data_IF_472732844511
#
_entry.id   IF_472732844511
#
_cell.length_a   1.000
_cell.length_b   1.000
_cell.length_c   1.000
_cell.angle_alpha   90.00
_cell.angle_beta   90.00
_cell.angle_gamma   90.00
#
_symmetry.space_group_name_H-M   'P 1'
#
loop_
_entity.id
_entity.type
_entity.pdbx_description
1 polymer ?
#
# COMPACT_ATOMS: atom_id res chain seq x y z
N UNK A 1 12.81 -5.58 -35.65
CA UNK A 1 13.61 -6.02 -34.03
C UNK A 1 12.58 -5.63 -33.43
N UNK A 2 11.99 -6.76 -32.57
CA UNK A 2 12.04 -6.34 -30.92
C UNK A 2 12.43 -6.45 -30.14
N UNK A 3 12.84 -5.59 -29.00
CA UNK A 3 13.89 -5.48 -28.33
C UNK A 3 13.44 -6.45 -27.25
N UNK A 4 14.45 -7.35 -26.44
CA UNK A 4 13.75 -8.36 -26.00
C UNK A 4 13.98 -8.20 -24.84
N UNK A 5 12.60 -7.51 -23.80
CA UNK A 5 12.53 -6.90 -22.58
C UNK A 5 12.99 -8.41 -21.78
N UNK A 6 13.93 -8.54 -21.28
CA UNK A 6 14.11 -9.72 -19.95
C UNK A 6 13.66 -8.90 -18.80
N UNK A 7 12.56 -9.85 -18.95
CA UNK A 7 11.54 -9.93 -17.59
C UNK A 7 12.13 -11.07 -16.78
N UNK A 8 12.77 -10.85 -15.75
CA UNK A 8 13.61 -11.58 -14.79
C UNK A 8 11.96 -12.78 -14.41
N UNK A 9 11.33 -13.62 -14.54
CA UNK A 9 10.75 -14.34 -14.55
C UNK A 9 11.55 -15.48 -13.46
N UNK A 10 11.01 -15.22 -12.02
CA UNK A 10 11.44 -15.92 -11.05
C UNK A 10 10.32 -16.19 -10.73
N UNK A 11 9.43 -17.26 -10.78
CA UNK A 11 8.12 -17.38 -10.41
C UNK A 11 6.60 -16.74 -9.88
N UNK A 12 6.67 -16.97 -11.75
CA UNK A 12 4.63 -16.45 -11.64
C UNK A 12 4.18 -15.51 -10.28
N UNK A 13 3.87 -14.77 -9.86
CA UNK A 13 3.52 -13.79 -10.03
C UNK A 13 2.79 -12.95 -11.25
N UNK A 14 1.69 -13.40 -11.50
CA UNK A 14 1.26 -12.64 -13.05
C UNK A 14 0.86 -11.35 -12.54
N UNK A 15 1.67 -9.72 -12.57
CA UNK A 15 1.54 -8.85 -12.48
C UNK A 15 0.75 -8.19 -14.02
N UNK A 16 -0.37 -8.00 -13.42
CA UNK A 16 -2.04 -7.60 -14.89
C UNK A 16 -1.17 -6.55 -15.23
N UNK A 17 -0.83 -6.18 -16.90
CA UNK A 17 -0.11 -5.56 -16.97
C UNK A 17 -0.65 -3.62 -17.02
N UNK A 18 -2.41 -3.71 -16.44
CA UNK A 18 -2.67 -2.64 -16.39
C UNK A 18 -2.43 -2.19 -14.79
N UNK A 19 -1.70 -3.12 -13.37
CA UNK A 19 -1.35 -2.83 -12.65
C UNK A 19 0.02 -2.45 -12.23
N UNK A 20 0.81 -2.95 -13.49
CA UNK A 20 2.13 -2.27 -13.64
C UNK A 20 1.89 -0.99 -14.21
N UNK A 21 0.68 -0.79 -15.85
CA UNK A 21 0.54 0.75 -16.31
C UNK A 21 0.34 1.89 -14.98
N UNK A 22 -0.74 1.32 -13.99
CA UNK A 22 -1.17 1.93 -12.97
C UNK A 22 0.09 2.56 -12.27
N UNK A 23 1.50 1.74 -11.78
CA UNK A 23 2.50 1.84 -11.49
C UNK A 23 3.20 2.95 -12.13
N UNK A 24 3.32 2.71 -13.78
CA UNK A 24 4.12 3.79 -14.81
C UNK A 24 3.69 4.70 -15.05
N UNK A 25 2.17 4.98 -15.00
CA UNK A 25 0.76 6.36 -15.26
C UNK A 25 0.34 6.96 -14.24
N UNK A 26 1.70 7.02 -13.18
CA UNK A 26 1.58 7.82 -12.31
C UNK A 26 2.51 9.86 -12.64
N UNK A 27 1.78 10.15 -13.37
CA UNK A 27 2.09 11.40 -14.08
C UNK A 27 3.58 11.42 -14.72
N UNK A 28 3.61 10.82 -16.23
CA UNK A 28 4.70 11.77 -16.95
C UNK A 28 3.75 11.82 -18.46
N UNK A 29 3.68 13.19 -18.73
CA UNK A 29 3.57 13.55 -20.21
C UNK A 29 5.05 14.00 -20.30
N UNK A 30 6.22 13.02 -19.98
CA UNK A 30 7.45 13.30 -20.41
C UNK A 30 7.68 11.98 -21.33
N UNK A 31 7.84 12.61 -22.95
CA UNK A 31 8.71 11.18 -23.59
C UNK A 31 10.03 10.88 -23.25
N UNK A 32 9.91 9.09 -22.93
CA UNK A 32 11.13 8.61 -22.98
C UNK A 32 12.43 8.79 -23.27
N UNK A 33 13.07 9.38 -22.67
CA UNK A 33 14.50 9.42 -22.43
C UNK A 33 15.60 8.34 -21.17
N UNK A 34 16.32 7.58 -21.49
CA UNK A 34 16.67 6.63 -20.92
C UNK A 34 17.24 7.42 -19.61
N UNK A 35 17.05 8.33 -18.85
CA UNK A 35 16.97 8.79 -17.86
C UNK A 35 15.58 9.25 -17.13
N UNK A 36 14.22 8.51 -17.37
CA UNK A 36 13.20 8.93 -16.67
C UNK A 36 12.84 7.36 -16.11
N UNK A 37 13.76 6.89 -15.38
CA UNK A 37 13.04 5.82 -14.20
C UNK A 37 13.73 6.11 -12.88
N UNK A 38 14.29 7.62 -12.39
CA UNK A 38 14.24 8.08 -10.95
C UNK A 38 12.69 8.14 -10.05
N UNK A 39 12.64 7.03 -9.51
CA UNK A 39 11.52 7.26 -8.54
C UNK A 39 11.88 8.42 -7.78
N UNK A 40 10.82 9.12 -7.67
CA UNK A 40 10.98 10.38 -7.19
C UNK A 40 11.69 10.68 -5.75
N UNK A 41 12.76 10.90 -5.79
CA UNK A 41 14.04 11.02 -5.00
C UNK A 41 13.28 11.73 -3.67
N UNK A 42 12.44 12.88 -3.94
CA UNK A 42 12.12 13.54 -2.73
C UNK A 42 10.74 12.90 -1.89
N UNK A 43 10.18 12.92 -3.60
CA UNK A 43 9.17 11.81 -2.30
C UNK A 43 9.35 10.02 -1.74
N UNK A 44 10.17 9.41 -1.87
CA UNK A 44 10.63 8.80 -1.31
C UNK A 44 11.24 8.72 -0.06
N UNK A 45 12.04 9.96 -0.11
CA UNK A 45 12.07 10.66 1.14
C UNK A 45 11.74 11.30 2.17
N UNK A 46 10.43 11.57 2.04
CA UNK A 46 9.31 12.12 2.35
C UNK A 46 8.49 11.23 2.71
N UNK A 47 8.29 10.19 2.41
CA UNK A 47 7.31 8.47 2.68
C UNK A 47 8.17 8.33 4.18
N UNK A 48 9.14 8.50 4.23
CA UNK A 48 10.00 7.96 5.75
C UNK A 48 9.46 8.58 6.97
N UNK A 49 8.74 9.89 6.51
CA UNK A 49 7.78 10.49 7.56
C UNK A 49 6.53 9.78 8.13
N UNK A 50 6.26 9.04 7.12
CA UNK A 50 5.09 7.86 7.28
C UNK A 50 5.23 7.03 8.85
N UNK A 51 6.13 6.92 9.01
CA UNK A 51 7.05 6.28 10.90
C UNK A 51 6.22 7.03 11.62
N UNK A 52 5.76 8.19 11.47
CA UNK A 52 4.76 9.07 12.55
C UNK A 52 3.46 8.33 13.42
N UNK A 53 3.02 7.28 12.25
CA UNK A 53 1.76 6.89 12.33
C UNK A 53 1.98 5.60 13.06
N UNK A 54 3.11 4.97 13.28
CA UNK A 54 3.65 4.31 14.36
C UNK A 54 3.71 4.48 15.97
N UNK A 55 3.26 5.85 16.13
CA UNK A 55 3.60 6.38 17.11
C UNK A 55 2.27 5.62 17.66
N UNK A 56 2.23 5.22 19.15
CA UNK A 56 1.85 4.73 20.33
C UNK A 56 -0.05 5.54 19.89
N UNK A 57 -0.10 6.73 20.26
CA UNK A 57 -1.48 7.43 19.93
C UNK A 57 -2.05 7.65 19.04
N UNK A 58 -1.30 7.84 17.70
CA UNK A 58 -1.59 7.63 16.64
C UNK A 58 -2.12 6.75 15.80
N UNK A 59 -1.23 5.34 16.37
CA UNK A 59 -1.81 3.73 15.59
C UNK A 59 -2.96 3.33 15.84
N UNK A 60 -3.60 4.69 17.70
CA UNK A 60 -4.21 3.47 18.52
C UNK A 60 -5.35 4.45 18.15
N UNK A 61 -5.55 5.90 17.73
CA UNK A 61 -7.07 6.45 16.50
C UNK A 61 -6.97 6.04 15.83
N UNK A 62 -5.97 5.98 14.28
CA UNK A 62 -6.22 5.40 13.15
C UNK A 62 -6.79 4.41 13.93
N UNK A 63 -6.44 2.94 13.94
CA UNK A 63 -7.29 1.93 14.58
C UNK A 63 -8.86 2.20 14.72
N UNK A 64 -8.75 3.13 15.58
CA UNK A 64 -10.63 3.17 15.95
C UNK A 64 -11.21 3.99 15.02
N UNK A 65 -10.67 4.86 14.22
CA UNK A 65 -11.18 5.33 13.06
C UNK A 65 -11.75 4.88 11.78
N UNK A 66 -10.62 3.35 11.82
CA UNK A 66 -10.85 2.16 10.49
C UNK A 66 -11.75 1.38 11.53
N UNK A 67 -11.24 0.80 12.17
CA UNK A 67 -12.65 -0.08 12.62
C UNK A 67 -14.03 0.91 12.62
N UNK A 68 -14.35 2.31 13.40
CA UNK A 68 -15.58 2.93 13.18
C UNK A 68 -16.33 3.08 11.69
N UNK A 69 -15.22 3.22 11.15
CA UNK A 69 -15.77 3.21 9.43
C UNK A 69 -16.19 1.87 8.82
N UNK A 70 -15.79 0.89 9.01
CA UNK A 70 -15.76 -0.56 8.37
C UNK A 70 -17.05 -1.40 9.32
N UNK A 71 -17.37 -1.86 10.74
CA UNK A 71 -17.83 -1.98 11.30
C UNK A 71 -19.35 -2.55 10.69
N UNK A 72 -19.77 -2.05 9.58
CA UNK A 72 -21.16 -1.74 9.15
C UNK A 72 -21.37 -2.30 8.30
N UNK A 73 -19.90 -2.49 8.30
CA UNK A 73 -20.45 -3.20 6.03
C UNK A 73 -19.13 -4.43 5.93
N UNK A 74 -18.73 -4.65 6.91
CA UNK A 74 -17.57 -5.75 7.03
C UNK A 74 -18.07 -7.31 8.09
N UNK A 75 -18.14 -8.53 7.78
CA UNK A 75 -18.66 -9.34 9.05
C UNK A 75 -17.78 -9.31 10.01
N UNK A 76 -17.98 -9.86 11.20
CA UNK A 76 -17.89 -9.61 12.96
C UNK A 76 -16.29 -10.44 12.74
N UNK A 77 -16.43 -11.39 11.95
CA UNK A 77 -15.05 -12.34 11.94
C UNK A 77 -14.10 -11.38 11.02
N UNK A 78 -14.04 -10.72 10.35
CA UNK A 78 -13.14 -10.00 9.45
C UNK A 78 -12.60 -8.37 10.64
N UNK A 79 -13.97 -8.15 11.18
CA UNK A 79 -13.72 -6.95 11.98
C UNK A 79 -12.45 -7.31 13.49
N UNK A 80 -13.06 -8.43 13.97
CA UNK A 80 -12.64 -8.97 15.04
C UNK A 80 -10.57 -9.59 14.93
N UNK A 81 -10.73 -9.86 13.25
CA UNK A 81 -9.16 -10.27 12.75
C UNK A 81 -8.50 -8.93 12.51
N UNK A 82 -9.30 -7.46 12.20
CA UNK A 82 -8.60 -6.34 11.92
C UNK A 82 -7.88 -5.61 13.04
N UNK A 83 -9.19 -5.95 14.07
CA UNK A 83 -8.68 -5.45 15.23
C UNK A 83 -7.74 -5.76 15.82
N UNK A 84 -7.41 -7.50 15.73
CA UNK A 84 -6.22 -7.90 16.58
C UNK A 84 -5.15 -7.92 15.95
N UNK A 85 -5.01 -7.80 14.37
CA UNK A 85 -3.72 -7.58 14.02
C UNK A 85 -3.46 -6.13 13.11
N UNK A 86 -4.34 -5.18 13.45
CA UNK A 86 -4.14 -3.93 12.85
C UNK A 86 -2.98 -2.97 13.21
N UNK A 87 -2.61 -3.12 14.32
CA UNK A 87 -1.00 -2.44 14.89
C UNK A 87 0.15 -3.53 14.41
N UNK A 88 -0.03 -4.73 13.50
CA UNK A 88 0.81 -4.99 12.63
C UNK A 88 0.55 -4.97 10.87
N UNK A 89 -0.43 -4.80 11.10
CA UNK A 89 -0.51 -4.37 9.40
C UNK A 89 -0.65 -2.99 9.15
N UNK A 90 -0.91 -1.97 9.91
CA UNK A 90 -0.12 -0.57 9.79
C UNK A 90 1.46 -0.78 9.82
N UNK A 91 1.73 -1.26 10.81
CA UNK A 91 3.75 -1.39 10.90
C UNK A 91 4.24 -2.25 9.60
N UNK A 92 3.28 -3.18 9.16
CA UNK A 92 3.98 -3.54 7.15
C UNK A 92 3.52 -2.34 6.67
N UNK A 93 2.80 -1.99 6.70
CA UNK A 93 2.74 -1.27 5.10
C UNK A 93 3.61 -0.01 5.23
N UNK A 94 3.60 0.55 6.77
CA UNK A 94 4.80 1.59 6.74
C UNK A 94 5.95 1.21 6.62
N UNK A 95 6.95 0.20 6.86
CA UNK A 95 8.23 -0.51 6.61
C UNK A 95 8.18 -0.69 5.24
N UNK A 96 6.77 -1.25 4.85
CA UNK A 96 7.42 -1.00 2.99
C UNK A 96 7.51 0.06 2.27
N UNK A 97 6.86 0.93 2.84
CA UNK A 97 6.76 2.38 2.29
C UNK A 97 7.97 2.71 2.32
N UNK A 98 8.97 2.68 3.62
CA UNK A 98 9.58 3.23 4.22
C UNK A 98 11.43 2.25 3.19
N UNK A 99 10.73 1.37 3.24
CA UNK A 99 11.69 0.55 2.42
C UNK A 99 11.98 0.63 0.84
N UNK A 100 10.90 1.41 0.18
CA UNK A 100 11.14 1.67 -1.40
C UNK A 100 12.18 2.78 -1.75
N UNK A 101 12.99 3.48 -0.55
CA UNK A 101 14.29 4.22 -1.11
C UNK A 101 15.23 2.92 -1.31
N UNK A 102 15.19 2.07 -1.22
CA UNK A 102 16.40 0.64 -0.82
C UNK A 102 16.04 0.24 -2.46
N UNK A 103 17.15 -0.04 -3.24
CA UNK A 103 16.86 -0.67 -4.75
C UNK A 103 16.57 -2.18 -4.37
N UNK A 104 16.74 -3.08 -3.40
CA UNK A 104 16.40 -4.00 -2.73
C UNK A 104 14.74 -4.36 -2.62
N UNK A 105 14.16 -3.50 -1.56
CA UNK A 105 12.90 -3.31 -1.24
C UNK A 105 12.18 -3.04 -2.19
N UNK A 106 12.39 -2.15 -3.24
CA UNK A 106 11.90 -1.78 -4.37
C UNK A 106 11.44 -3.18 -5.25
N UNK A 107 12.95 -3.91 -5.54
CA UNK A 107 12.35 -5.02 -6.17
C UNK A 107 11.51 -6.36 -5.75
N UNK A 108 11.71 -6.39 -4.38
CA UNK A 108 10.97 -7.27 -3.49
C UNK A 108 9.19 -6.78 -3.44
N UNK A 109 8.95 -5.34 -3.36
CA UNK A 109 7.76 -4.82 -3.15
C UNK A 109 6.22 -5.47 -3.26
N UNK A 110 6.22 -6.44 -4.49
CA UNK A 110 5.02 -7.17 -4.89
C UNK A 110 5.10 -8.44 -3.79
N UNK A 111 6.48 -9.29 -4.35
CA UNK A 111 6.48 -10.34 -2.97
C UNK A 111 6.38 -9.71 -1.32
N UNK A 112 6.70 -8.63 -0.88
CA UNK A 112 6.16 -8.15 0.18
C UNK A 112 5.09 -8.04 0.52
N UNK A 113 4.04 -7.16 -0.51
CA UNK A 113 2.51 -7.39 0.01
C UNK A 113 1.74 -8.87 -0.28
N UNK A 114 2.67 -9.85 -1.37
CA UNK A 114 1.58 -11.37 -1.29
C UNK A 114 2.20 -11.46 0.14
N UNK A 115 3.28 -11.94 0.59
CA UNK A 115 3.07 -12.61 1.55
C UNK A 115 3.27 -11.85 2.88
N UNK A 116 3.03 -10.58 2.92
CA UNK A 116 2.96 -10.13 4.56
C UNK A 116 1.34 -9.05 4.66
N UNK A 117 0.69 -9.60 3.51
CA UNK A 117 -0.57 -9.29 3.49
C UNK A 117 -1.50 -9.63 2.94
N UNK A 118 -1.17 -9.84 1.63
CA UNK A 118 -2.41 -11.39 0.93
C UNK A 118 -2.57 -12.57 1.49
N UNK A 119 -1.18 -13.27 1.73
CA UNK A 119 -1.50 -14.51 2.60
C UNK A 119 -1.90 -14.28 3.75
N UNK A 120 -1.91 -13.65 4.80
CA UNK A 120 -2.52 -13.19 6.13
C UNK A 120 -4.09 -13.36 5.71
N UNK A 121 -4.39 -12.51 4.67
CA UNK A 121 -5.46 -12.29 4.74
C UNK A 121 -7.00 -13.09 4.40
N UNK A 122 -5.87 -13.76 3.14
CA UNK A 122 -6.19 -14.94 2.54
C UNK A 122 -6.68 -16.17 3.75
N UNK A 123 -5.42 -16.78 4.79
CA UNK A 123 -5.70 -17.18 5.62
C UNK A 123 -6.90 -16.90 6.92
N UNK A 124 -6.96 -15.73 6.68
CA UNK A 124 -8.22 -15.40 7.68
C UNK A 124 -9.69 -15.18 6.89
N UNK A 125 -9.34 -16.05 6.06
CA UNK A 125 -10.67 -16.14 4.66
C UNK A 125 -11.25 -14.55 5.06
N UNK A 126 -10.80 -13.99 4.35
CA UNK A 126 -11.39 -12.16 4.06
C UNK A 126 -12.07 -12.34 2.73
N UNK A 127 -13.24 -11.68 2.57
CA UNK A 127 -13.90 -11.55 1.13
C UNK A 127 -12.95 -9.94 0.50
N UNK A 128 -12.98 -9.96 -1.09
CA UNK A 128 -11.90 -9.26 -1.45
C UNK A 128 -13.06 -7.82 -1.29
N UNK A 129 -14.23 -7.67 -1.18
CA UNK A 129 -15.01 -6.80 -0.54
C UNK A 129 -14.45 -6.12 0.31
N UNK A 130 -14.87 -6.97 1.79
CA UNK A 130 -14.22 -6.49 3.00
C UNK A 130 -12.51 -5.77 2.74
N UNK A 131 -11.85 -6.85 2.36
CA UNK A 131 -10.63 -5.76 2.15
C UNK A 131 -10.26 -4.81 1.31
N UNK A 132 -11.29 -4.49 0.15
CA UNK A 132 -11.17 -3.21 -0.49
C UNK A 132 -11.36 -2.10 0.75
N UNK A 133 -12.68 -2.17 1.86
CA UNK A 133 -13.56 -1.54 2.25
C UNK A 133 -12.38 -1.25 3.41
N UNK A 134 -11.41 -1.91 4.20
CA UNK A 134 -10.47 -2.28 4.90
C UNK A 134 -9.33 -1.26 4.49
N UNK A 135 -9.17 -1.53 3.77
CA UNK A 135 -8.02 -0.70 2.63
C UNK A 135 -8.50 0.52 2.22
N UNK A 136 -9.42 0.96 1.59
CA UNK A 136 -10.00 2.36 1.66
C UNK A 136 -9.88 3.21 2.81
N UNK A 137 -10.95 2.56 4.11
CA UNK A 137 -10.66 3.40 5.09
C UNK A 137 -9.03 4.13 5.90
N UNK A 138 -8.40 2.72 5.70
CA UNK A 138 -6.48 2.64 5.90
C UNK A 138 -6.52 3.96 5.47
N UNK A 139 -6.37 3.93 3.87
CA UNK A 139 -6.42 5.21 2.99
C UNK A 139 -6.77 6.44 3.48
N UNK A 140 -7.70 6.37 4.04
CA UNK A 140 -8.65 7.93 4.16
C UNK A 140 -8.14 8.43 5.61
N UNK A 141 -7.89 8.06 6.46
CA UNK A 141 -8.22 7.85 8.10
C UNK A 141 -7.13 8.38 8.60
N UNK A 142 -5.38 8.77 7.89
CA UNK A 142 -4.12 9.21 8.51
C UNK A 142 -4.55 10.74 8.63
N UNK A 143 -5.57 11.18 7.31
CA UNK A 143 -5.65 12.67 7.42
C UNK A 143 -6.20 13.31 8.62
N UNK A 144 -7.30 12.68 9.48
CA UNK A 144 -7.90 13.40 10.23
C UNK A 144 -7.29 12.64 11.76
N UNK A 145 -6.78 11.37 11.63
CA UNK A 145 -6.24 11.29 12.92
C UNK A 145 -4.93 11.06 13.38
N UNK A 146 -4.00 11.71 12.52
CA UNK A 146 -2.40 11.91 12.42
C UNK A 146 -2.02 13.18 11.53
N UNK A 147 -2.28 13.59 10.39
CA UNK A 147 -1.46 14.67 9.69
C UNK A 147 -2.46 16.19 9.82
N UNK A 148 -3.68 16.02 9.96
CA UNK A 148 -4.30 17.29 11.05
C UNK A 148 -4.28 17.88 9.64
N UNK A 149 -3.48 19.25 9.91
CA UNK A 149 -3.40 20.69 8.81
C UNK A 149 -1.76 19.97 7.98
N UNK A 150 -1.57 18.72 8.21
CA UNK A 150 0.12 18.93 7.14
C UNK A 150 -0.77 18.46 6.13
N UNK A 151 -0.56 19.33 4.92
CA UNK A 151 -1.50 18.56 3.92
C UNK A 151 -0.22 17.93 2.96
N UNK A 152 1.00 18.35 3.15
CA UNK A 152 2.55 17.99 2.50
C UNK A 152 2.27 16.15 2.82
N UNK A 153 2.20 16.18 4.01
CA UNK A 153 2.44 14.52 4.53
C UNK A 153 1.41 13.93 4.03
N UNK A 154 0.06 14.35 3.70
CA UNK A 154 -0.93 13.98 3.51
C UNK A 154 -1.17 13.58 2.24
N UNK A 155 -0.35 14.36 0.90
CA UNK A 155 -0.84 14.27 -0.30
C UNK A 155 0.75 13.04 -0.49
N UNK A 156 1.55 12.94 0.32
CA UNK A 156 2.64 12.19 0.10
C UNK A 156 1.78 10.21 0.22
N UNK A 157 1.33 10.59 1.51
CA UNK A 157 0.78 9.04 2.02
C UNK A 157 -0.42 8.91 1.38
N UNK A 158 -1.30 9.80 0.88
CA UNK A 158 -2.63 9.10 -0.48
C UNK A 158 -1.81 9.11 -1.68
N UNK A 159 -1.13 9.39 -2.07
CA UNK A 159 0.19 9.09 -3.18
C UNK A 159 0.36 7.68 -2.89
N UNK A 160 1.06 7.24 -1.79
CA UNK A 160 1.50 5.90 -1.65
C UNK A 160 0.74 4.93 -1.50
N UNK A 161 -0.21 5.55 -0.32
CA UNK A 161 -1.35 4.37 0.10
C UNK A 161 -2.22 3.70 -0.96
N UNK A 162 -2.82 4.64 -1.82
CA UNK A 162 -4.24 4.33 -2.86
C UNK A 162 -3.28 3.66 -3.66
N UNK A 163 -1.78 4.15 -3.83
CA UNK A 163 -1.39 3.19 -5.35
C UNK A 163 -0.95 1.53 -4.62
N UNK A 164 -0.55 1.30 -3.26
CA UNK A 164 -0.58 0.16 -2.30
C UNK A 164 -1.79 -0.71 -2.31
N UNK A 165 -2.88 0.32 -2.24
CA UNK A 165 -4.42 -0.41 -2.06
C UNK A 165 -4.97 -0.88 -3.28
N UNK A 166 -4.71 -0.64 -4.68
CA UNK A 166 -4.77 -0.73 -5.78
C UNK A 166 -4.33 -1.87 -5.97
N UNK A 167 -2.54 -2.14 -5.74
CA UNK A 167 -2.20 -3.52 -5.58
C UNK A 167 -2.82 -4.38 -4.99
N UNK A 168 -2.43 -4.37 -3.96
CA UNK A 168 -3.25 -5.18 -2.85
C UNK A 168 -4.45 -6.26 -3.32
N UNK A 169 -5.57 -4.87 -3.97
CA UNK A 169 -6.60 -5.30 -4.52
C UNK A 169 -7.00 -5.88 -5.47
N UNK A 170 -6.07 -5.87 -6.52
CA UNK A 170 -5.46 -6.77 -7.75
C UNK A 170 -4.78 -7.63 -7.41
N UNK A 171 -3.76 -8.49 -6.48
CA UNK A 171 -3.54 -9.88 -6.29
C UNK A 171 -3.86 -10.38 -5.37
N UNK A 172 -5.01 -9.88 -4.44
CA UNK A 172 -6.09 -10.25 -3.77
C UNK A 172 -7.39 -11.22 -4.80
N UNK A 173 -7.61 -10.25 -5.46
CA UNK A 173 -8.19 -10.33 -6.55
C UNK A 173 -8.21 -11.95 -7.71
N UNK A 174 -6.98 -11.88 -8.02
CA UNK A 174 -6.50 -13.13 -8.84
C UNK A 174 -6.12 -14.10 -8.21
#
# INVERSE_FOLDING_TARGET
MLAEVDVFVGNNTLIDPEVFQLWLQGYSDCKYEESGMEMDREFLQHLREMKLLLDKDHIDRLKDSVLFSVRSHISKHTLQDVESNFKSLTRTLVNIAYGLNHSKDLRDFFIDIVEKIIEPCRTAHWTVDELQLVMDAFVKSPQSVTFGHDLHLHEVWVRYAETMAKCVYKLYSA
#
